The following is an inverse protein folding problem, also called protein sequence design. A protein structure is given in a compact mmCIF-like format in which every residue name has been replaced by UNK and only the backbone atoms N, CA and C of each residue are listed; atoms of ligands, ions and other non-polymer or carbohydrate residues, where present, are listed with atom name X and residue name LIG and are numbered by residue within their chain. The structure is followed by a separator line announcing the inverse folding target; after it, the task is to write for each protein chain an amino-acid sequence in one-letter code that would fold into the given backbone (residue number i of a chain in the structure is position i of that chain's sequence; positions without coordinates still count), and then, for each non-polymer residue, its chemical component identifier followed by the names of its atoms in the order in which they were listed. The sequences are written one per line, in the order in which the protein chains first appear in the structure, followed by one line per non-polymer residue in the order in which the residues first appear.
data_IF_901308754118
#
_entry.id   IF_901308754118
#
_cell.length_a   1.000
_cell.length_b   1.000
_cell.length_c   1.000
_cell.angle_alpha   90.00
_cell.angle_beta   90.00
_cell.angle_gamma   90.00
#
_symmetry.space_group_name_H-M   'P 1'
#
loop_
_entity.id
_entity.type
_entity.pdbx_description
1 polymer ?
#
# COMPACT_ATOMS: atom_id res chain seq x y z
N UNK A 1 7.26 -32.30 -13.62
CA UNK A 1 7.08 -32.71 -12.26
C UNK A 1 7.24 -31.06 -11.93
N UNK A 2 8.81 -30.27 -12.15
CA UNK A 2 9.09 -29.15 -11.62
C UNK A 2 8.92 -27.74 -12.28
N UNK A 3 8.51 -27.97 -13.92
CA UNK A 3 7.77 -26.77 -14.25
C UNK A 3 6.60 -26.78 -13.16
N UNK A 4 5.71 -27.91 -13.77
CA UNK A 4 4.25 -27.62 -12.94
C UNK A 4 4.22 -27.10 -11.55
N UNK A 5 5.48 -27.34 -10.69
CA UNK A 5 5.18 -26.45 -9.54
C UNK A 5 5.67 -25.58 -9.29
N UNK A 6 6.35 -24.66 -10.21
CA UNK A 6 6.76 -23.12 -10.79
C UNK A 6 5.37 -22.61 -11.47
N UNK A 7 4.49 -23.40 -12.42
CA UNK A 7 3.65 -22.91 -12.86
C UNK A 7 2.40 -22.59 -11.51
N UNK A 8 2.08 -23.81 -10.86
CA UNK A 8 1.47 -23.49 -9.46
C UNK A 8 1.60 -22.62 -8.97
N UNK A 9 3.21 -22.61 -8.52
CA UNK A 9 3.94 -21.24 -7.25
C UNK A 9 3.06 -19.74 -8.41
N UNK A 10 3.06 -19.72 -9.78
CA UNK A 10 2.75 -18.66 -10.45
C UNK A 10 1.89 -18.01 -10.08
N UNK A 11 0.39 -19.03 -10.46
CA UNK A 11 -1.13 -19.46 -9.99
C UNK A 11 -0.72 -18.89 -8.59
N UNK A 12 -0.50 -19.63 -7.63
CA UNK A 12 -0.74 -19.03 -5.91
C UNK A 12 -0.56 -17.93 -6.16
N UNK A 13 0.34 -16.93 -6.73
CA UNK A 13 0.91 -15.60 -6.00
C UNK A 13 -0.22 -14.91 -7.15
N UNK A 14 -0.18 -15.08 -8.18
CA UNK A 14 -1.41 -14.03 -8.54
C UNK A 14 -2.41 -14.13 -7.66
N UNK A 15 -3.02 -14.97 -7.35
CA UNK A 15 -4.60 -15.95 -6.97
C UNK A 15 -4.21 -14.59 -5.12
N UNK A 16 -2.93 -14.81 -4.30
CA UNK A 16 -2.82 -14.31 -3.39
C UNK A 16 -2.73 -12.33 -3.84
N UNK A 17 -2.14 -12.08 -4.73
CA UNK A 17 -2.42 -10.47 -4.98
C UNK A 17 -3.61 -10.06 -5.28
N UNK A 18 -4.51 -10.76 -6.28
CA UNK A 18 -5.77 -10.87 -6.46
C UNK A 18 -6.50 -10.63 -5.12
N UNK A 19 -6.82 -11.41 -4.47
CA UNK A 19 -7.33 -11.58 -2.71
C UNK A 19 -6.89 -10.33 -1.80
N UNK A 20 -5.26 -9.84 -2.10
CA UNK A 20 -4.89 -8.51 -1.36
C UNK A 20 -5.76 -7.49 -2.37
N UNK A 21 -5.71 -7.50 -3.32
CA UNK A 21 -6.76 -6.35 -3.79
C UNK A 21 -8.00 -6.10 -3.79
N UNK A 22 -9.05 -7.23 -3.80
CA UNK A 22 -10.29 -7.46 -3.15
C UNK A 22 -10.33 -6.68 -1.83
N UNK A 23 -9.16 -7.47 -0.91
CA UNK A 23 -9.38 -6.82 0.55
C UNK A 23 -9.01 -5.52 0.64
N UNK A 24 -8.47 -4.88 -0.28
CA UNK A 24 -7.89 -3.14 -0.12
C UNK A 24 -9.57 -2.83 -0.34
N UNK A 25 -10.12 -2.75 -1.65
CA UNK A 25 -11.34 -2.46 -2.22
C UNK A 25 -12.46 -2.80 -0.99
N UNK A 26 -12.35 -3.98 -0.54
CA UNK A 26 -13.78 -4.03 0.30
C UNK A 26 -13.26 -3.17 1.83
N UNK A 27 -11.88 -3.15 1.85
CA UNK A 27 -11.34 -2.29 2.94
C UNK A 27 -12.16 -0.47 2.93
N UNK A 28 -11.32 -0.10 1.32
CA UNK A 28 -12.10 1.16 0.96
C UNK A 28 -13.31 1.80 1.24
N UNK A 29 -14.39 0.56 1.40
CA UNK A 29 -15.47 0.62 1.21
C UNK A 29 -16.38 0.60 2.34
N UNK A 30 -15.12 -0.44 3.89
CA UNK A 30 -15.89 -0.75 5.11
C UNK A 30 -15.00 0.45 6.18
N UNK A 31 -14.03 1.11 5.66
CA UNK A 31 -13.74 1.59 7.05
C UNK A 31 -13.98 3.11 6.63
N UNK A 32 -14.22 4.05 7.62
CA UNK A 32 -15.31 5.04 7.38
C UNK A 32 -13.79 6.54 7.90
N UNK A 33 -12.83 5.71 8.51
CA UNK A 33 -11.53 6.72 8.76
C UNK A 33 -10.60 6.41 7.29
N UNK A 34 -9.95 8.04 7.25
CA UNK A 34 -9.27 7.97 5.99
C UNK A 34 -7.69 7.55 5.90
N UNK A 35 -7.57 7.26 7.52
CA UNK A 35 -5.80 6.65 7.42
C UNK A 35 -6.63 5.17 7.42
N UNK A 36 -7.55 4.42 8.17
CA UNK A 36 -7.78 2.89 7.75
C UNK A 36 -7.78 2.67 6.21
N UNK A 37 -8.78 3.73 5.75
CA UNK A 37 -9.06 3.45 4.46
C UNK A 37 -7.58 3.79 3.30
N UNK A 38 -6.82 4.45 3.89
CA UNK A 38 -4.99 4.41 3.35
C UNK A 38 -3.89 3.08 3.79
N UNK A 39 -4.39 2.88 5.08
CA UNK A 39 -3.50 1.49 5.43
C UNK A 39 -4.02 0.33 4.45
N UNK A 40 -5.55 -0.06 4.54
CA UNK A 40 -6.24 -0.57 3.04
C UNK A 40 -5.72 -0.74 1.83
N UNK A 41 -5.41 0.40 1.56
CA UNK A 41 -5.32 0.40 -0.34
C UNK A 41 -4.06 0.32 -0.32
N UNK A 42 -3.14 0.62 0.83
CA UNK A 42 -1.33 0.09 0.62
C UNK A 42 -0.85 -1.12 0.58
N UNK A 43 -1.46 -2.05 1.52
CA UNK A 43 -1.22 -3.51 1.46
C UNK A 43 -0.59 -3.91 -0.21
N UNK A 44 -2.07 -3.78 -1.20
CA UNK A 44 -1.64 -4.78 -2.27
C UNK A 44 -1.04 -4.03 -3.26
N UNK A 45 -0.46 -2.50 -3.19
CA UNK A 45 0.23 -1.89 -4.06
C UNK A 45 1.91 -2.14 -3.74
N UNK A 46 2.30 -2.66 -2.39
CA UNK A 46 4.09 -3.08 -2.72
C UNK A 46 3.77 -5.03 -2.72
N UNK A 47 3.14 -5.50 -1.57
CA UNK A 47 3.21 -6.48 -1.34
C UNK A 47 2.16 -7.81 -2.28
N UNK A 48 1.28 -7.02 -3.12
CA UNK A 48 0.55 -7.50 -4.50
C UNK A 48 1.45 -7.38 -5.75
N UNK A 49 2.08 -6.14 -5.33
CA UNK A 49 2.59 -5.76 -6.67
C UNK A 49 4.44 -6.90 -6.93
N UNK A 50 4.92 -7.00 -5.32
CA UNK A 50 6.24 -8.32 -5.37
C UNK A 50 5.31 -9.85 -5.72
N UNK A 51 4.07 -10.37 -5.03
CA UNK A 51 3.70 -11.19 -5.64
C UNK A 51 3.84 -11.40 -7.42
N UNK A 52 3.01 -10.11 -7.97
CA UNK A 52 2.81 -10.37 -9.35
C UNK A 52 4.00 -10.74 -10.07
N UNK A 53 5.47 -9.82 -9.42
CA UNK A 53 6.89 -9.71 -10.42
C UNK A 53 7.24 -11.18 -10.13
N UNK A 54 6.82 -11.83 -8.79
CA UNK A 54 7.12 -13.19 -8.56
C UNK A 54 7.02 -14.10 -9.31
N UNK A 55 5.55 -13.84 -9.46
CA UNK A 55 4.64 -15.00 -10.48
C UNK A 55 4.95 -14.67 -12.20
N UNK A 56 5.22 -13.63 -12.76
CA UNK A 56 5.98 -13.12 -13.72
C UNK A 56 7.26 -13.68 -14.14
N UNK A 57 8.33 -13.70 -12.90
CA UNK A 57 9.30 -14.22 -12.73
C UNK A 57 9.60 -15.77 -12.71
N UNK A 58 8.80 -16.61 -12.11
CA UNK A 58 8.18 -17.97 -11.93
C UNK A 58 8.01 -18.78 -13.47
N UNK A 59 7.51 -17.68 -14.29
CA UNK A 59 6.36 -18.09 -15.60
C UNK A 59 7.73 -17.86 -16.83
N UNK A 60 8.24 -16.43 -16.97
CA UNK A 60 8.91 -16.55 -18.11
C UNK A 60 10.02 -16.98 -17.84
N UNK A 61 10.82 -16.40 -16.72
CA UNK A 61 12.43 -16.94 -16.64
C UNK A 61 13.25 -16.24 -17.28
N UNK A 62 13.10 -14.83 -18.12
CA UNK A 62 13.52 -13.97 -18.91
C UNK A 62 14.45 -12.97 -18.31
N UNK A 63 15.89 -12.98 -18.09
CA UNK A 63 16.04 -11.58 -17.46
C UNK A 63 15.59 -9.97 -18.28
N UNK A 64 15.24 -10.16 -19.68
CA UNK A 64 14.74 -9.02 -20.03
C UNK A 64 13.54 -8.33 -19.55
N UNK A 65 12.66 -9.63 -19.12
CA UNK A 65 11.36 -9.07 -18.18
C UNK A 65 11.57 -9.16 -16.91
N UNK A 66 12.45 -9.13 -16.13
CA UNK A 66 12.87 -9.03 -15.13
C UNK A 66 13.44 -7.53 -15.04
N UNK A 67 14.13 -7.39 -15.76
CA UNK A 67 14.82 -6.14 -15.87
C UNK A 67 13.94 -5.24 -16.21
N UNK A 68 12.78 -4.85 -17.25
CA UNK A 68 11.79 -4.62 -17.60
C UNK A 68 10.99 -3.81 -15.53
N UNK A 69 10.72 -5.00 -15.31
CA UNK A 69 9.90 -5.15 -14.13
C UNK A 69 10.40 -4.24 -12.50
N UNK A 70 12.06 -4.25 -12.91
CA UNK A 70 12.49 -3.41 -11.70
C UNK A 70 12.32 -2.12 -11.77
N UNK A 71 12.27 -1.11 -12.45
CA UNK A 71 11.64 0.28 -12.36
C UNK A 71 10.15 0.17 -11.86
N UNK A 72 9.31 -0.78 -12.67
CA UNK A 72 8.02 -0.85 -12.11
C UNK A 72 7.91 -0.85 -10.50
N UNK A 73 8.41 -1.28 -10.14
CA UNK A 73 8.76 -1.77 -8.27
C UNK A 73 9.40 -0.60 -8.02
N UNK A 74 10.50 -0.51 -8.43
CA UNK A 74 11.41 1.27 -7.68
C UNK A 74 10.41 1.84 -7.64
N UNK A 75 9.51 2.52 -8.71
CA UNK A 75 8.74 3.91 -8.63
C UNK A 75 7.07 3.61 -8.07
N UNK A 76 6.56 2.41 -7.74
CA UNK A 76 5.47 1.76 -6.94
C UNK A 76 6.06 2.48 -5.59
N UNK A 77 7.39 1.51 -5.35
CA UNK A 77 7.88 2.05 -3.96
C UNK A 77 8.00 3.38 -3.63
N UNK A 78 8.18 4.01 -4.14
CA UNK A 78 8.38 5.12 -4.18
C UNK A 78 7.49 6.06 -3.86
N UNK A 79 6.50 5.84 -4.99
CA UNK A 79 5.16 6.99 -5.45
C UNK A 79 4.15 5.86 -3.49
N UNK A 80 4.02 5.03 -3.40
CA UNK A 80 3.10 4.59 -2.77
C UNK A 80 3.31 5.15 -1.42
N UNK A 81 4.17 5.06 -0.74
CA UNK A 81 4.53 6.35 0.32
C UNK A 81 4.33 7.91 0.67
N UNK A 82 5.21 8.17 -0.24
CA UNK A 82 4.51 9.83 -1.07
C UNK A 82 3.12 10.23 -1.00
N UNK A 83 2.01 9.36 -2.14
CA UNK A 83 1.01 9.64 -2.01
C UNK A 83 0.59 9.25 -0.14
N UNK A 84 0.60 8.44 0.29
CA UNK A 84 0.43 7.88 1.79
C UNK A 84 0.59 9.02 2.44
N UNK A 85 1.81 9.61 2.72
CA UNK A 85 2.21 10.96 3.48
C UNK A 85 1.24 12.05 3.01
N UNK A 86 1.05 11.87 1.97
CA UNK A 86 0.15 13.62 1.36
C UNK A 86 -1.02 13.15 1.57
N UNK A 87 -2.19 12.18 1.35
CA UNK A 87 -3.00 11.88 1.75
C UNK A 87 -3.29 11.86 3.03
N UNK A 88 -2.42 11.13 3.83
CA UNK A 88 -2.35 11.27 5.51
C UNK A 88 -2.37 12.82 6.26
N UNK A 89 -1.85 13.79 5.34
CA UNK A 89 -1.46 15.53 6.29
C UNK A 89 -2.91 15.98 5.61
N UNK A 90 -3.32 15.90 4.12
CA UNK A 90 -4.62 15.86 3.86
C UNK A 90 -5.84 15.80 4.92
N UNK A 91 -5.91 14.31 5.36
CA UNK A 91 -6.81 13.78 5.85
C UNK A 91 -6.87 14.50 7.56
N UNK A 92 -5.54 15.00 8.17
CA UNK A 92 -5.74 15.56 9.39
C UNK A 92 -5.79 16.88 9.10
N UNK A 93 -5.72 17.61 8.30
CA UNK A 93 -5.83 18.68 8.20
C UNK A 93 -7.18 19.19 8.08
N UNK A 94 -8.01 18.72 6.93
CA UNK A 94 -9.02 18.48 6.57
C UNK A 94 -10.59 17.67 7.53
N UNK A 95 -9.81 17.76 8.76
CA UNK A 95 -10.60 16.85 9.72
C UNK A 95 -11.21 15.39 9.58
N UNK A 96 -10.99 14.59 8.55
CA UNK A 96 -11.51 13.51 8.06
C UNK A 96 -10.97 12.23 9.01
N UNK A 97 -10.35 12.23 9.93
CA UNK A 97 -9.82 11.21 11.10
C UNK A 97 -11.24 11.42 11.80
N UNK A 98 -11.32 9.95 11.89
CA UNK A 98 -12.19 9.42 13.58
C UNK A 98 -11.54 9.45 14.79
N UNK A 99 -11.69 10.94 15.32
CA UNK A 99 -10.92 11.39 16.85
C UNK A 99 -11.58 10.45 17.63
N UNK A 100 -12.55 9.86 17.91
CA UNK A 100 -13.62 8.87 18.93
C UNK A 100 -12.43 7.82 18.33
N UNK A 101 -11.66 7.25 17.26
CA UNK A 101 -10.91 6.21 17.59
C UNK A 101 -9.17 5.92 18.28
N UNK A 102 -9.07 7.40 17.73
CA UNK A 102 -7.49 7.75 18.45
C UNK A 102 -7.47 8.02 20.21
N UNK A 103 -6.93 6.97 20.75
CA UNK A 103 -6.67 6.83 21.98
C UNK A 103 -5.24 7.84 22.69
N UNK A 104 -4.36 7.70 21.41
CA UNK A 104 -3.57 9.58 21.74
C UNK A 104 -3.36 10.15 20.58
N UNK A 105 -3.03 11.14 20.49
CA UNK A 105 -2.90 12.28 19.69
C UNK A 105 -1.86 13.41 19.62
N UNK A 106 -0.78 12.88 19.28
CA UNK A 106 0.75 13.68 19.91
C UNK A 106 1.17 14.70 18.93
N UNK A 107 0.28 14.71 17.32
CA UNK A 107 0.51 15.69 16.42
C UNK A 107 -0.13 16.70 16.93
N UNK A 108 -1.13 17.16 17.35
CA UNK A 108 -2.08 18.00 17.76
C UNK A 108 -1.59 18.55 18.96
N UNK A 109 -1.18 18.35 20.33
CA UNK A 109 -0.13 19.57 20.98
C UNK A 109 0.97 19.98 20.01
N UNK A 110 1.49 19.14 19.02
CA UNK A 110 2.44 19.74 18.74
C UNK A 110 2.58 20.72 17.52
N UNK A 111 1.14 20.67 16.88
CA UNK A 111 0.67 21.76 15.80
C UNK A 111 0.23 22.94 16.77
N UNK A 112 -0.28 23.04 17.81
CA UNK A 112 -0.60 23.80 18.47
C UNK A 112 0.55 24.71 19.65
N UNK A 113 1.89 23.51 19.70
CA UNK A 113 2.71 24.58 20.48
C UNK A 113 3.62 25.42 19.40
N UNK A 114 3.77 24.79 18.10
CA UNK A 114 4.35 25.73 16.58
C UNK A 114 3.34 26.82 16.34
N UNK A 115 1.91 26.67 16.41
CA UNK A 115 1.06 28.37 16.13
C UNK A 115 1.17 29.02 17.67
N UNK A 116 1.49 28.56 18.57
CA UNK A 116 1.69 29.47 19.98
C UNK A 116 2.93 30.44 19.79
N UNK A 117 3.85 29.44 19.65
CA UNK A 117 5.32 29.91 19.62
C UNK A 117 5.75 31.27 18.28
N UNK A 118 4.32 31.33 17.51
CA UNK A 118 4.76 31.96 16.47
C UNK A 118 3.72 33.43 16.41
N UNK A 119 3.29 33.49 17.55
CA UNK A 119 2.49 34.34 18.20
C UNK A 119 3.31 35.67 19.53
#
# INVERSE_FOLDING_TARGET
MFEQILDLAAVVCVFLAAVLSVAAGVGLLRFRDALSRLHAATKPQIFGLLLIIAAIALDQRSVSTLLALVPVFVFQSLTAPVAAHMVGRAAYRTGQLDTSTLVVDELRPAIERSDTGMR
#
